data_IF_678651848340
#
_entry.id   IF_678651848340
#
_cell.length_a   1.000
_cell.length_b   1.000
_cell.length_c   1.000
_cell.angle_alpha   90.00
_cell.angle_beta   90.00
_cell.angle_gamma   90.00
#
_symmetry.space_group_name_H-M   'P 1'
#
loop_
_entity.id
_entity.type
_entity.pdbx_description
1 polymer ?
#
# COMPACT_ATOMS: atom_id res chain seq x y z
N UNK A 1 8.23 -2.77 10.38
CA UNK A 1 9.19 -3.07 9.58
C UNK A 1 9.82 -1.86 8.98
N UNK A 2 11.11 -1.50 9.18
CA UNK A 2 12.10 -0.94 8.31
C UNK A 2 12.26 -1.32 6.75
N UNK A 3 12.46 -0.69 5.93
CA UNK A 3 13.18 -0.80 4.30
C UNK A 3 13.80 -0.05 4.58
N UNK A 4 15.15 -0.59 3.78
CA UNK A 4 16.38 0.12 3.33
C UNK A 4 16.92 0.01 1.95
N UNK A 5 16.93 0.77 1.32
CA UNK A 5 17.37 1.25 -0.10
C UNK A 5 19.46 1.38 0.22
N UNK A 6 19.93 0.70 -0.79
CA UNK A 6 21.30 0.73 -0.64
C UNK A 6 21.47 0.71 -2.20
N UNK A 7 22.03 1.67 -3.12
CA UNK A 7 22.52 2.09 -4.42
C UNK A 7 21.22 1.25 -5.23
N UNK A 8 20.46 1.30 -5.14
CA UNK A 8 18.69 0.61 -6.22
C UNK A 8 19.00 1.39 -7.09
N UNK A 9 19.28 0.92 -8.60
CA UNK A 9 19.15 1.30 -9.42
C UNK A 9 17.94 0.73 -10.58
N UNK A 10 17.49 1.30 -11.37
CA UNK A 10 15.91 0.66 -12.55
C UNK A 10 16.57 1.54 -13.76
N UNK A 11 16.29 0.80 -14.66
CA UNK A 11 16.23 0.54 -16.07
C UNK A 11 14.97 0.34 -16.32
N UNK A 12 14.30 0.47 -17.82
CA UNK A 12 13.62 -0.01 -18.47
C UNK A 12 14.13 0.20 -19.77
N UNK A 13 14.46 -1.09 -20.41
CA UNK A 13 15.20 -0.84 -21.98
C UNK A 13 16.41 0.65 -21.96
N UNK A 14 16.68 1.05 -22.19
CA UNK A 14 17.55 2.85 -22.63
C UNK A 14 17.35 3.76 -21.53
N UNK A 15 15.86 3.47 -20.55
CA UNK A 15 15.24 4.69 -20.03
C UNK A 15 15.68 4.71 -18.45
N UNK A 16 16.62 4.94 -18.01
CA UNK A 16 16.71 5.14 -16.51
C UNK A 16 16.07 5.55 -15.63
N UNK A 17 15.03 5.07 -14.90
CA UNK A 17 14.13 5.50 -13.97
C UNK A 17 15.15 6.33 -12.83
N UNK A 18 15.74 5.48 -12.10
CA UNK A 18 16.39 5.69 -11.28
C UNK A 18 17.94 5.53 -11.14
N UNK A 19 18.83 5.63 -10.27
CA UNK A 19 20.19 5.23 -10.30
C UNK A 19 21.26 5.78 -8.92
N UNK A 20 21.60 4.72 -8.42
CA UNK A 20 22.28 4.88 -7.17
C UNK A 20 21.47 5.35 -6.13
N UNK A 21 20.31 4.94 -5.74
CA UNK A 21 19.02 5.69 -5.03
C UNK A 21 19.29 5.02 -3.60
N UNK A 22 19.48 5.48 -2.62
CA UNK A 22 19.92 5.39 -0.71
C UNK A 22 18.19 6.16 -0.52
N UNK A 23 17.83 4.98 0.51
CA UNK A 23 16.30 5.78 1.15
C UNK A 23 16.41 4.50 2.18
N UNK A 24 15.90 5.32 3.47
CA UNK A 24 15.44 4.32 4.64
C UNK A 24 14.19 5.54 4.94
N UNK A 25 13.22 3.76 4.99
CA UNK A 25 11.45 4.19 5.48
C UNK A 25 11.37 3.89 6.99
N UNK A 26 11.43 4.72 8.00
CA UNK A 26 11.15 4.08 9.33
C UNK A 26 9.95 3.18 9.35
N UNK A 27 10.73 1.86 10.49
CA UNK A 27 9.83 1.33 11.12
C UNK A 27 8.42 2.13 12.12
N UNK A 28 7.45 1.87 11.75
CA UNK A 28 6.21 2.43 12.41
C UNK A 28 6.34 3.88 12.12
N UNK A 29 6.10 4.65 11.28
CA UNK A 29 6.21 5.53 10.26
C UNK A 29 5.05 5.16 9.30
N UNK A 30 4.13 6.38 8.75
CA UNK A 30 3.34 7.05 7.53
C UNK A 30 4.40 7.57 6.67
N UNK A 31 5.34 7.17 5.08
CA UNK A 31 6.24 7.94 4.68
C UNK A 31 5.54 8.29 3.24
N UNK A 32 5.49 9.34 3.34
CA UNK A 32 4.57 10.12 2.01
C UNK A 32 6.39 9.51 0.56
N UNK A 33 5.89 8.99 -0.26
CA UNK A 33 6.66 9.37 -1.66
C UNK A 33 5.98 10.11 -2.70
N UNK A 34 6.69 11.35 -2.74
CA UNK A 34 6.33 12.52 -3.59
C UNK A 34 7.25 12.75 -4.76
N UNK A 35 6.86 13.53 -5.88
CA UNK A 35 7.79 13.90 -6.98
C UNK A 35 6.86 14.07 -8.15
N UNK A 36 7.66 14.31 -9.34
CA UNK A 36 6.86 14.43 -10.80
C UNK A 36 6.36 13.16 -11.08
N UNK A 37 5.35 13.34 -12.51
CA UNK A 37 5.04 12.98 -13.31
C UNK A 37 6.20 11.87 -13.74
N UNK A 38 6.10 10.60 -13.69
CA UNK A 38 7.22 9.85 -14.51
C UNK A 38 8.69 9.47 -13.82
N UNK A 39 8.91 10.17 -12.27
CA UNK A 39 9.70 9.89 -11.51
C UNK A 39 9.98 8.72 -10.73
N UNK A 40 9.41 7.67 -11.50
CA UNK A 40 8.96 6.24 -10.99
C UNK A 40 8.77 5.58 -9.61
N UNK A 41 8.53 6.54 -8.82
CA UNK A 41 7.57 6.15 -7.42
C UNK A 41 6.22 5.04 -7.34
N UNK A 42 5.65 4.69 -8.68
CA UNK A 42 5.23 3.22 -8.40
C UNK A 42 6.24 2.40 -8.75
N UNK A 43 7.32 2.54 -9.56
CA UNK A 43 8.50 1.30 -10.19
C UNK A 43 8.90 1.41 -8.38
N UNK A 44 9.51 2.51 -7.96
CA UNK A 44 9.97 2.30 -6.23
C UNK A 44 9.24 1.01 -5.37
N UNK A 45 7.63 1.76 -5.20
CA UNK A 45 6.74 0.92 -4.89
C UNK A 45 6.55 -0.66 -5.14
N UNK A 46 6.73 -0.71 -6.71
CA UNK A 46 6.50 -2.63 -6.67
C UNK A 46 7.89 -3.03 -6.63
N UNK A 47 9.22 -2.21 -6.69
CA UNK A 47 10.54 -2.60 -5.76
C UNK A 47 10.41 -3.49 -4.85
N UNK A 48 9.64 -2.31 -3.40
CA UNK A 48 9.71 -2.71 -2.26
C UNK A 48 8.85 -3.97 -2.16
N UNK A 49 7.99 -3.98 -3.13
CA UNK A 49 6.62 -5.10 -2.69
C UNK A 49 6.99 -6.36 -3.07
N UNK A 50 8.54 -6.49 -4.22
CA UNK A 50 9.17 -7.65 -4.92
C UNK A 50 8.18 -8.26 -6.12
N UNK A 51 8.08 -7.33 -6.15
CA UNK A 51 6.85 -7.34 -7.49
C UNK A 51 7.75 -7.46 -8.91
N UNK A 52 8.72 -6.30 -8.98
CA UNK A 52 9.43 -6.51 -9.82
C UNK A 52 10.99 -6.47 -9.45
N UNK A 53 11.73 -7.43 -9.82
CA UNK A 53 12.84 -7.82 -9.18
C UNK A 53 14.37 -7.63 -10.18
N UNK A 54 13.71 -7.07 -11.25
CA UNK A 54 14.57 -7.00 -12.13
C UNK A 54 15.55 -5.57 -11.44
N UNK A 55 16.22 -4.98 -10.86
CA UNK A 55 17.03 -3.98 -10.53
C UNK A 55 18.70 -4.42 -9.88
N UNK A 56 19.31 -3.25 -9.88
CA UNK A 56 20.92 -3.57 -9.15
C UNK A 56 20.89 -2.78 -7.51
N UNK A 57 21.85 -3.27 -6.92
CA UNK A 57 21.55 -2.66 -5.72
C UNK A 57 20.87 -3.31 -4.36
N UNK A 58 20.36 -3.27 -3.46
CA UNK A 58 20.10 -4.19 -2.46
C UNK A 58 18.95 -3.38 -1.91
N UNK A 59 18.20 -4.44 -1.24
CA UNK A 59 16.16 -3.34 -0.52
C UNK A 59 16.34 -4.82 0.66
N UNK A 60 16.58 -3.65 1.98
CA UNK A 60 16.79 -4.15 3.26
C UNK A 60 15.35 -4.55 3.76
N UNK A 61 14.52 -5.38 4.68
CA UNK A 61 13.73 -5.27 5.62
C UNK A 61 14.04 -5.97 7.15
N UNK A 62 13.91 -4.97 7.89
CA UNK A 62 14.75 -5.01 9.12
C UNK A 62 15.79 -5.63 9.28
N UNK A 63 17.40 -5.30 7.88
CA UNK A 63 18.05 -5.99 7.47
C UNK A 63 18.58 -6.93 6.77
N UNK A 64 17.23 -7.29 6.33
CA UNK A 64 17.15 -8.89 5.67
C UNK A 64 17.09 -8.55 4.36
N UNK A 65 17.72 -9.50 2.94
CA UNK A 65 16.93 -9.43 1.85
C UNK A 65 15.33 -10.32 1.99
N UNK A 66 14.95 -10.06 0.67
CA UNK A 66 13.35 -10.24 0.51
C UNK A 66 13.23 -11.86 0.68
N UNK A 67 12.22 -12.30 1.17
CA UNK A 67 12.26 -14.00 1.25
C UNK A 67 10.96 -14.01 1.49
N UNK A 68 10.03 -15.41 1.44
CA UNK A 68 8.73 -16.14 1.52
C UNK A 68 8.28 -15.08 2.50
N UNK A 69 8.89 -15.64 3.79
CA UNK A 69 8.37 -15.18 4.95
C UNK A 69 7.55 -13.51 4.77
N UNK A 70 8.68 -12.91 4.50
CA UNK A 70 8.62 -11.36 4.51
C UNK A 70 7.28 -11.13 3.47
N UNK A 71 7.15 -11.36 2.27
CA UNK A 71 6.03 -11.37 1.59
C UNK A 71 4.73 -11.61 2.22
N UNK A 72 4.51 -12.10 2.89
CA UNK A 72 3.41 -12.48 3.69
C UNK A 72 3.03 -11.40 5.19
N UNK A 73 3.83 -10.58 5.17
CA UNK A 73 4.14 -9.42 6.05
C UNK A 73 3.83 -8.50 5.34
N UNK A 74 3.54 -8.20 4.12
CA UNK A 74 3.31 -6.83 3.11
C UNK A 74 2.14 -6.68 2.66
N UNK A 75 1.95 -5.85 2.19
CA UNK A 75 0.56 -5.89 1.01
C UNK A 75 0.79 -4.36 0.21
N UNK A 76 -0.02 -4.54 -1.04
CA UNK A 76 0.39 -3.16 -1.85
C UNK A 76 -1.28 -2.88 -2.42
N UNK A 77 -1.63 -1.63 -2.27
CA UNK A 77 -2.89 -1.26 -3.04
C UNK A 77 -2.33 -0.77 -4.17
N UNK A 78 -3.36 -0.74 -5.11
CA UNK A 78 -2.70 -0.08 -6.12
C UNK A 78 -3.73 1.17 -6.34
N UNK A 79 -2.68 2.37 -7.63
CA UNK A 79 -3.97 3.23 -7.80
C UNK A 79 -5.38 2.92 -8.34
N UNK A 80 -5.69 2.05 -9.02
CA UNK A 80 -6.78 1.00 -9.79
C UNK A 80 -7.05 0.29 -8.83
N UNK A 81 -8.20 0.07 -7.83
CA UNK A 81 -8.15 -0.98 -7.08
C UNK A 81 -8.76 -2.55 -7.84
N UNK A 82 -8.00 -3.44 -7.92
CA UNK A 82 -8.06 -5.10 -8.19
C UNK A 82 -8.97 -6.12 -7.28
N UNK A 83 -9.63 -5.61 -7.48
CA UNK A 83 -11.48 -6.48 -6.77
C UNK A 83 -11.40 -8.08 -7.44
N UNK A 84 -11.49 -8.86 -6.42
CA UNK A 84 -11.82 -10.02 -7.07
C UNK A 84 -13.31 -10.12 -7.64
N UNK A 85 -13.51 -11.20 -8.45
CA UNK A 85 -15.08 -11.37 -9.33
C UNK A 85 -15.92 -11.86 -8.22
N UNK A 86 -15.77 -11.65 -7.13
CA UNK A 86 -16.41 -12.12 -5.43
C UNK A 86 -17.53 -11.23 -4.47
N UNK A 87 -17.86 -11.37 -3.15
CA UNK A 87 -18.78 -10.41 -2.67
C UNK A 87 -17.76 -9.74 -2.41
N UNK A 88 -18.26 -8.42 -1.64
CA UNK A 88 -17.39 -7.66 -0.88
C UNK A 88 -16.75 -8.30 0.43
N UNK A 89 -17.54 -9.02 0.90
CA UNK A 89 -17.09 -10.14 2.35
C UNK A 89 -16.56 -10.94 2.11
N UNK A 90 -16.40 -11.59 0.93
CA UNK A 90 -15.40 -12.45 0.52
C UNK A 90 -14.05 -11.97 -0.26
N UNK A 91 -13.88 -10.66 -0.41
CA UNK A 91 -12.88 -9.42 -0.50
C UNK A 91 -11.96 -9.12 0.36
N UNK A 92 -12.98 -8.92 1.55
CA UNK A 92 -12.18 -8.55 2.47
C UNK A 92 -11.81 -9.55 3.42
N UNK A 93 -12.41 -10.76 3.67
CA UNK A 93 -12.02 -12.38 4.19
C UNK A 93 -10.80 -12.84 3.69
N UNK A 94 -10.66 -12.75 1.91
CA UNK A 94 -9.62 -13.54 1.42
C UNK A 94 -8.04 -13.70 1.67
N UNK A 95 -7.59 -12.38 2.10
CA UNK A 95 -6.22 -12.35 3.14
C UNK A 95 -6.08 -13.47 3.97
N UNK A 96 -7.38 -13.76 4.72
CA UNK A 96 -7.06 -14.45 5.85
C UNK A 96 -7.29 -15.98 5.73
N UNK A 97 -8.15 -16.15 4.34
CA UNK A 97 -8.10 -17.11 4.05
C UNK A 97 -7.13 -18.13 3.45
N UNK A 98 -6.53 -17.19 2.97
CA UNK A 98 -5.19 -17.62 1.87
C UNK A 98 -4.29 -17.73 3.48
N UNK A 99 -4.09 -17.46 4.34
CA UNK A 99 -3.03 -17.49 5.66
C UNK A 99 -3.65 -18.54 6.74
N UNK A 100 -4.95 -19.39 6.31
CA UNK A 100 -5.40 -20.54 6.85
C UNK A 100 -6.00 -20.41 8.14
N UNK A 101 -6.19 -18.73 8.29
CA UNK A 101 -6.72 -18.64 9.76
C UNK A 101 -8.45 -19.26 9.89
N UNK A 102 -8.51 -19.48 11.13
CA UNK A 102 -9.71 -20.35 11.37
C UNK A 102 -10.91 -19.72 11.09
N UNK A 103 -11.93 -20.22 10.77
CA UNK A 103 -13.15 -19.45 10.52
C UNK A 103 -13.90 -18.73 11.21
N UNK A 104 -14.04 -19.36 12.29
CA UNK A 104 -14.48 -17.76 13.78
C UNK A 104 -13.38 -16.80 13.46
N UNK A 105 -12.03 -17.01 13.14
CA UNK A 105 -11.24 -15.75 13.47
C UNK A 105 -11.74 -14.78 12.24
N UNK A 106 -11.64 -15.34 11.23
CA UNK A 106 -11.96 -14.66 9.22
C UNK A 106 -14.02 -14.18 9.66
N UNK A 107 -14.43 -14.57 10.13
CA UNK A 107 -15.96 -14.57 10.58
C UNK A 107 -15.76 -13.20 11.40
N UNK A 108 -15.56 -13.24 12.12
CA UNK A 108 -15.16 -11.85 13.05
C UNK A 108 -14.60 -10.92 12.69
N UNK A 109 -13.54 -10.66 12.13
CA UNK A 109 -12.55 -9.72 11.52
C UNK A 109 -13.03 -9.40 10.31
N UNK A 110 -13.92 -10.32 9.49
CA UNK A 110 -14.34 -9.46 8.10
C UNK A 110 -15.49 -8.74 8.82
N UNK A 111 -16.53 -9.38 9.65
CA UNK A 111 -17.91 -8.72 9.95
C UNK A 111 -17.57 -7.38 10.42
N UNK A 112 -16.51 -7.80 11.43
CA UNK A 112 -15.70 -6.07 12.43
C UNK A 112 -15.41 -5.29 10.93
N UNK A 113 -14.87 -5.45 10.25
CA UNK A 113 -13.85 -4.43 9.19
C UNK A 113 -15.49 -4.22 8.42
N UNK A 114 -16.22 -5.19 8.24
CA UNK A 114 -17.45 -4.72 7.11
C UNK A 114 -17.83 -3.48 7.99
N UNK A 115 -18.45 -3.88 9.36
CA UNK A 115 -19.24 -2.20 10.21
C UNK A 115 -18.55 -1.14 10.20
N UNK A 116 -16.82 -1.25 10.18
CA UNK A 116 -16.08 -0.36 10.36
C UNK A 116 -16.01 0.47 9.32
N UNK A 117 -16.48 0.09 8.23
CA UNK A 117 -16.53 0.73 6.98
C UNK A 117 -18.18 1.26 6.95
N UNK A 118 -18.98 0.83 7.45
CA UNK A 118 -20.44 1.27 7.18
C UNK A 118 -20.72 1.13 6.10
N UNK A 119 -20.68 -0.11 5.75
CA UNK A 119 -20.79 -0.73 4.39
C UNK A 119 -21.47 -2.19 4.38
N UNK A 120 -22.41 -2.56 5.52
CA UNK A 120 -22.93 -3.90 6.40
C UNK A 120 -23.92 -4.59 4.87
N UNK A 121 -24.80 -3.20 4.42
CA UNK A 121 -26.14 -3.76 3.61
C UNK A 121 -25.03 -3.80 1.84
N UNK A 122 -23.86 -3.80 1.41
CA UNK A 122 -23.01 -4.27 0.71
C UNK A 122 -22.41 -5.34 0.54
N UNK A 123 -22.42 -6.25 1.82
CA UNK A 123 -21.21 -6.98 2.45
C UNK A 123 -21.34 -8.02 1.38
N UNK A 124 -22.66 -9.02 0.80
CA UNK A 124 -22.87 -9.46 -0.28
C UNK A 124 -23.01 -8.93 -1.22
N UNK A 125 -22.86 -8.02 -1.65
CA UNK A 125 -23.09 -7.69 -2.90
C UNK A 125 -21.93 -7.58 -4.16
N UNK A 126 -21.79 -8.09 -4.81
CA UNK A 126 -20.40 -8.46 -6.23
C UNK A 126 -19.41 -7.01 -6.15
N UNK A 127 -18.44 -7.22 -5.54
CA UNK A 127 -17.19 -6.31 -6.04
C UNK A 127 -17.23 -5.02 -6.94
N UNK A 128 -17.77 -5.84 -8.18
CA UNK A 128 -17.72 -4.90 -9.60
C UNK A 128 -18.69 -4.04 -9.59
N UNK A 129 -19.92 -4.56 -8.64
CA UNK A 129 -20.65 -2.92 -8.56
C UNK A 129 -20.56 -1.93 -7.24
N UNK A 130 -19.78 -2.26 -6.47
CA UNK A 130 -19.39 -0.79 -5.81
C UNK A 130 -18.77 0.54 -6.69
N UNK A 131 -19.13 1.57 -6.05
CA UNK A 131 -18.55 2.77 -6.95
C UNK A 131 -16.99 2.88 -6.45
N UNK A 132 -16.36 4.09 -7.17
CA UNK A 132 -14.97 3.99 -6.97
C UNK A 132 -14.47 4.39 -5.77
N UNK A 133 -15.51 5.05 -4.71
CA UNK A 133 -14.80 5.21 -3.53
C UNK A 133 -15.40 4.08 -2.43
N UNK A 134 -16.50 3.35 -2.60
CA UNK A 134 -16.26 1.85 -1.93
C UNK A 134 -14.95 0.69 -2.28
N UNK A 135 -15.39 0.97 -3.57
CA UNK A 135 -13.88 -0.21 -3.82
C UNK A 135 -12.70 -0.02 -3.36
N UNK A 136 -12.43 1.88 -3.14
CA UNK A 136 -11.26 1.82 -3.00
C UNK A 136 -10.65 2.10 -1.34
N UNK A 137 -12.16 1.88 -0.56
CA UNK A 137 -12.38 1.48 0.74
C UNK A 137 -12.34 -0.30 0.95
N UNK A 138 -13.06 -0.83 -0.15
CA UNK A 138 -12.60 -2.25 -0.09
C UNK A 138 -11.50 -2.76 -0.22
N UNK A 139 -10.52 -2.23 -0.89
CA UNK A 139 -9.32 -2.54 -0.93
C UNK A 139 -8.45 -2.31 0.02
N UNK A 140 -8.30 -1.00 0.16
CA UNK A 140 -7.90 -1.04 1.31
C UNK A 140 -7.89 -1.82 2.81
N UNK A 141 -9.41 -1.59 2.92
CA UNK A 141 -9.77 -3.15 4.25
C UNK A 141 -9.29 -4.53 3.91
N UNK A 142 -9.46 -4.94 2.72
CA UNK A 142 -8.75 -5.51 2.25
C UNK A 142 -6.59 -6.39 2.30
N UNK A 143 -6.34 -5.26 2.50
CA UNK A 143 -4.73 -4.93 2.50
C UNK A 143 -4.90 -5.30 4.06
N UNK A 144 -5.39 -3.97 4.91
CA UNK A 144 -5.32 -4.26 6.43
C UNK A 144 -5.55 -5.32 7.35
N UNK A 145 -6.68 -5.73 7.19
CA UNK A 145 -7.29 -7.41 7.48
C UNK A 145 -6.51 -7.94 8.44
N UNK A 146 -5.30 -8.72 7.67
CA UNK A 146 -4.17 -9.60 8.46
C UNK A 146 -3.53 -8.57 9.01
N UNK A 147 -3.51 -7.73 8.94
CA UNK A 147 -1.91 -6.66 9.99
C UNK A 147 -0.93 -6.65 9.30
N UNK A 148 -0.69 -6.70 8.19
CA UNK A 148 0.84 -6.68 6.98
C UNK A 148 2.13 -5.73 8.54
N UNK A 149 2.70 -6.08 8.54
CA UNK A 149 4.41 -5.15 8.68
C UNK A 149 4.37 -3.95 8.07
N UNK A 150 4.16 -4.03 6.71
CA UNK A 150 4.29 -3.42 5.55
C UNK A 150 3.53 -2.62 4.54
N UNK A 151 2.39 -2.12 4.55
CA UNK A 151 1.54 -1.42 3.87
C UNK A 151 2.07 -0.28 2.89
N UNK A 152 1.89 -0.86 1.45
CA UNK A 152 2.77 0.27 1.06
C UNK A 152 0.83 0.34 -0.67
N UNK A 153 1.02 1.78 -0.33
CA UNK A 153 -0.24 2.54 -0.77
C UNK A 153 0.19 3.54 -2.39
N UNK A 154 -0.06 2.88 -3.34
CA UNK A 154 -0.09 4.11 -4.60
C UNK A 154 -1.27 4.82 -5.14
N UNK A 155 -1.41 6.30 -4.56
CA UNK A 155 -2.38 7.07 -4.90
C UNK A 155 -3.52 6.06 -4.22
N UNK A 156 -3.68 5.51 -3.34
CA UNK A 156 -5.01 4.90 -3.15
C UNK A 156 -6.47 5.90 -2.98
N UNK A 157 -6.55 7.48 -2.63
CA UNK A 157 -7.24 8.11 -2.38
C UNK A 157 -7.59 8.94 -3.92
N UNK A 158 -7.00 8.55 -5.07
CA UNK A 158 -7.09 9.22 -6.22
C UNK A 158 -8.57 8.89 -7.16
N UNK A 159 -9.48 10.09 -7.13
CA UNK A 159 -10.78 10.13 -7.41
C UNK A 159 -11.56 9.83 -7.22
N UNK A 160 -11.53 9.99 -5.78
CA UNK A 160 -12.97 9.86 -4.65
C UNK A 160 -13.21 10.92 -3.68
N UNK A 161 -14.79 10.70 -3.22
CA UNK A 161 -14.80 11.74 -2.16
C UNK A 161 -14.82 11.95 -1.17
N UNK A 162 -14.66 13.42 -0.88
CA UNK A 162 -14.12 13.79 0.65
C UNK A 162 -14.05 13.24 1.58
N UNK A 163 -15.11 12.80 1.79
CA UNK A 163 -15.52 12.02 3.11
C UNK A 163 -15.15 10.17 2.67
N UNK A 164 -14.81 9.84 1.91
CA UNK A 164 -14.15 8.53 1.27
C UNK A 164 -12.67 8.71 2.00
N UNK A 165 -11.91 9.81 1.41
CA UNK A 165 -10.63 10.59 1.94
C UNK A 165 -10.34 10.05 3.15
N UNK A 166 -11.24 11.57 3.86
CA UNK A 166 -10.93 11.56 5.19
C UNK A 166 -11.19 10.40 6.21
N UNK A 167 -11.86 9.52 5.82
CA UNK A 167 -11.84 8.06 6.01
C UNK A 167 -10.74 7.40 6.25
N UNK A 168 -10.51 6.97 5.00
CA UNK A 168 -9.43 6.02 4.64
C UNK A 168 -8.20 6.53 5.43
N UNK A 169 -7.97 8.16 5.69
CA UNK A 169 -6.68 8.79 6.22
C UNK A 169 -6.54 8.46 7.72
N UNK A 170 -7.66 8.58 8.10
CA UNK A 170 -8.20 8.11 9.69
C UNK A 170 -7.84 6.45 9.91
N UNK A 171 -8.01 5.64 9.06
CA UNK A 171 -7.93 4.02 8.65
C UNK A 171 -6.25 4.15 8.81
N UNK A 172 -5.70 4.67 7.92
CA UNK A 172 -4.20 4.76 7.64
C UNK A 172 -3.22 4.80 9.03
N UNK A 173 -4.13 6.30 9.43
CA UNK A 173 -3.18 6.75 10.49
C UNK A 173 -3.40 5.83 12.08
N UNK A 174 -5.05 5.45 11.96
CA UNK A 174 -5.04 4.57 13.33
C UNK A 174 -4.13 3.35 13.33
N UNK A 175 -4.07 2.74 12.35
CA UNK A 175 -3.89 1.79 11.89
C UNK A 175 -1.84 1.65 12.21
N UNK A 176 -1.57 2.60 11.98
CA UNK A 176 -0.25 2.93 12.43
C UNK A 176 0.11 3.32 13.64
N UNK A 177 -0.96 3.83 14.28
CA UNK A 177 -1.04 4.42 15.89
C UNK A 177 -1.32 3.63 16.69
N UNK A 178 -1.83 2.65 16.38
CA UNK A 178 -2.42 1.13 17.33
C UNK A 178 -1.62 -0.28 17.20
N UNK A 179 -0.93 -0.03 15.54
CA UNK A 179 -0.62 -1.56 15.64
C UNK A 179 1.31 -1.15 15.53
N UNK A 180 1.94 -0.10 15.05
CA UNK A 180 3.22 0.09 15.21
C UNK A 180 3.57 -0.55 13.56
N UNK A 181 2.75 -0.42 12.68
CA UNK A 181 2.77 -0.64 11.42
C UNK A 181 3.53 0.19 10.68
N UNK A 182 4.62 -0.03 9.58
CA UNK A 182 4.76 0.60 8.20
C UNK A 182 3.84 1.09 7.29
N UNK A 183 3.71 2.31 7.01
CA UNK A 183 3.20 2.81 5.38
C UNK A 183 4.15 3.72 4.65
N UNK A 184 4.29 3.40 3.41
CA UNK A 184 4.96 3.91 2.33
C UNK A 184 3.86 4.67 1.26
N UNK A 185 3.45 5.59 1.22
CA UNK A 185 2.42 6.43 0.60
C UNK A 185 2.58 6.87 -0.84
N UNK A 186 2.06 6.92 -2.12
CA UNK A 186 2.39 7.98 -2.98
C UNK A 186 1.05 8.58 -2.65
N UNK A 187 1.67 9.86 -2.75
CA UNK A 187 0.15 10.92 -2.98
C UNK A 187 0.73 11.93 -3.74
N UNK A 188 -0.23 12.76 -5.05
CA UNK A 188 -0.09 13.96 -5.48
C UNK A 188 -0.38 15.46 -4.96
N UNK A 189 -1.42 14.93 -3.70
CA UNK A 189 -1.75 15.76 -2.87
C UNK A 189 -1.03 16.62 -1.97
N UNK A 190 -0.26 17.36 -2.09
CA UNK A 190 0.86 18.45 -1.24
C UNK A 190 0.21 18.02 0.10
N UNK A 191 -0.83 18.95 0.34
CA UNK A 191 -2.10 18.83 1.50
C UNK A 191 -1.84 17.92 2.34
N UNK A 192 -2.57 16.76 1.38
CA UNK A 192 -2.43 15.23 2.33
C UNK A 192 -1.19 14.73 2.92
N UNK A 193 0.13 15.05 1.68
CA UNK A 193 1.36 14.34 2.40
C UNK A 193 1.95 15.29 3.78
N UNK A 194 1.44 16.53 3.80
CA UNK A 194 1.66 16.92 5.34
C UNK A 194 1.13 16.90 6.45
N UNK A 195 -0.60 16.76 5.73
CA UNK A 195 -1.18 16.35 7.20
C UNK A 195 -1.33 14.58 7.93
N UNK A 196 -0.75 13.65 6.52
CA UNK A 196 -1.07 12.51 7.04
C UNK A 196 0.64 11.92 7.20
N UNK A 197 1.34 12.09 6.72
CA UNK A 197 2.85 11.89 6.40
C UNK A 197 4.07 11.93 7.69
N UNK A 198 4.31 11.25 8.54
CA UNK A 198 4.73 11.40 9.46
C UNK A 198 7.01 12.06 8.67
N UNK A 199 6.91 11.49 7.45
CA UNK A 199 7.97 11.93 6.88
C UNK A 199 7.56 11.78 5.68
N UNK A 200 8.29 12.92 4.25
CA UNK A 200 8.07 12.98 2.98
C UNK A 200 9.53 12.79 2.16
N UNK A 201 9.30 11.46 1.60
CA UNK A 201 10.75 11.53 0.81
C UNK A 201 10.23 11.97 -0.97
N UNK A 202 11.17 12.88 -1.41
CA UNK A 202 10.94 13.90 -2.75
C UNK A 202 12.01 12.29 -3.87
N UNK A 203 10.93 11.75 -4.78
CA UNK A 203 11.60 10.98 -5.39
C UNK A 203 11.82 11.86 -7.03
N UNK A 204 13.08 11.76 -6.88
CA UNK A 204 13.98 13.08 -8.23
C UNK A 204 13.49 11.40 -9.50
N UNK A 205 13.32 11.73 -10.79
CA UNK A 205 13.52 10.78 -11.56
C UNK A 205 15.14 11.27 -12.62
N UNK A 206 15.37 10.11 -12.85
CA UNK A 206 17.21 10.22 -13.37
C UNK A 206 16.49 11.05 -14.67
N UNK A 207 17.59 12.45 -14.15
CA UNK A 207 17.66 13.90 -15.26
C UNK A 207 17.76 12.89 -16.47
N UNK A 208 16.87 12.95 -17.71
CA UNK A 208 16.92 12.04 -18.63
C UNK A 208 17.83 12.91 -19.91
N UNK A 209 18.50 12.11 -19.72
CA UNK A 209 20.22 12.99 -20.24
C UNK A 209 19.50 13.06 -21.89
N UNK A 210 19.59 14.09 -22.36
CA UNK A 210 19.32 15.03 -23.63
C UNK A 210 20.21 13.95 -24.68
#
# INVERSE_FOLDING_TARGET
MEVRLEQVSKQYGNKQVFANLNEIFESGKITGLVGDNGAGKSTLLRLIAGLDLDYSGHIYYDGKLLSKPLYQQMTMVFQTPYLLKRSVYDNIAYPLQIRHRSAVEIRQKTEAMIARLGIEKLADQYAHKLSGGESQKVALARALIFEPDLVLLDEPMSGIDAASVRFMEEMIQEYVRVYHKTVIMITHNARQAQELCDRIVHLHGAAGGK
#
